data_IF_136950187920
#
_entry.id   IF_136950187920
#
_cell.length_a   1.000
_cell.length_b   1.000
_cell.length_c   1.000
_cell.angle_alpha   90.00
_cell.angle_beta   90.00
_cell.angle_gamma   90.00
#
_symmetry.space_group_name_H-M   'P 1'
#
loop_
_entity.id
_entity.type
_entity.pdbx_description
1 polymer ?
#
# COMPACT_ATOMS: atom_id res chain seq x y z
N UNK A 1 27.95 20.20 -17.13
CA UNK A 1 27.15 20.32 -16.12
C UNK A 1 26.82 19.06 -15.33
N UNK A 2 27.25 19.05 -13.90
CA UNK A 2 26.90 17.84 -12.97
C UNK A 2 25.23 17.55 -13.18
N UNK A 3 25.57 16.29 -13.37
CA UNK A 3 23.58 15.57 -13.45
C UNK A 3 23.43 15.86 -11.30
N UNK A 4 21.80 15.67 -11.37
CA UNK A 4 21.13 16.44 -10.38
C UNK A 4 21.46 15.53 -9.40
N UNK A 5 21.61 15.76 -8.19
CA UNK A 5 21.63 15.04 -6.99
C UNK A 5 20.16 14.33 -6.95
N UNK A 6 20.06 13.01 -7.27
CA UNK A 6 18.84 12.30 -7.13
C UNK A 6 18.49 12.04 -5.31
N UNK A 7 17.64 12.35 -4.83
CA UNK A 7 17.35 12.54 -3.31
C UNK A 7 16.44 11.37 -2.90
N UNK A 8 17.69 10.46 -3.28
CA UNK A 8 17.12 8.83 -2.59
C UNK A 8 18.36 7.89 -3.27
N UNK A 9 19.42 8.28 -1.78
CA UNK A 9 20.94 7.49 -1.78
C UNK A 9 20.28 5.95 -1.73
N UNK A 10 19.03 5.72 -2.02
CA UNK A 10 19.26 3.92 -1.77
C UNK A 10 20.13 3.00 -3.03
N UNK A 11 20.52 1.79 -2.42
CA UNK A 11 20.90 1.23 -3.30
C UNK A 11 20.19 0.71 -5.03
N UNK A 12 21.01 0.46 -6.46
CA UNK A 12 20.19 0.27 -7.65
C UNK A 12 18.77 -0.63 -7.13
N UNK A 13 18.93 -1.62 -6.91
CA UNK A 13 18.40 -2.73 -6.03
C UNK A 13 16.84 -1.86 -5.61
N UNK A 14 16.82 -0.83 -5.03
CA UNK A 14 15.97 -0.41 -4.02
C UNK A 14 15.14 0.54 -4.91
N UNK A 15 15.66 1.02 -6.06
CA UNK A 15 15.33 1.37 -6.82
C UNK A 15 14.18 1.21 -8.02
N UNK A 16 14.50 0.12 -8.59
CA UNK A 16 14.23 -0.48 -9.31
C UNK A 16 13.32 -1.88 -9.30
N UNK A 17 11.77 -2.52 -9.68
CA UNK A 17 11.35 -3.21 -9.96
C UNK A 17 11.03 -3.33 -10.88
N UNK A 18 11.18 -4.46 -11.23
CA UNK A 18 10.46 -5.56 -12.96
C UNK A 18 9.13 -5.05 -13.34
N UNK A 19 8.85 -3.90 -14.30
CA UNK A 19 7.64 -3.28 -14.50
C UNK A 19 7.63 -2.45 -13.15
N UNK A 20 8.17 -1.37 -12.93
CA UNK A 20 7.96 -0.44 -11.94
C UNK A 20 7.02 -0.34 -10.53
N UNK A 21 6.80 0.58 -10.06
CA UNK A 21 5.86 1.22 -8.96
C UNK A 21 4.78 0.18 -9.03
N UNK A 22 3.71 -0.23 -10.42
CA UNK A 22 2.48 -0.64 -10.84
C UNK A 22 2.82 -2.33 -10.37
N UNK A 23 3.76 -2.99 -11.33
CA UNK A 23 3.93 -3.81 -11.04
C UNK A 23 4.06 -4.81 -9.58
N UNK A 24 5.43 -4.08 -8.85
CA UNK A 24 5.49 -4.37 -7.51
C UNK A 24 4.21 -4.44 -6.74
N UNK A 25 3.87 -3.32 -6.62
CA UNK A 25 2.17 -2.91 -5.85
C UNK A 25 1.37 -4.27 -6.02
N UNK A 26 1.13 -4.37 -7.50
CA UNK A 26 0.12 -5.78 -7.51
C UNK A 26 0.50 -7.11 -7.49
N UNK A 27 1.92 -7.09 -7.37
CA UNK A 27 2.31 -8.56 -6.47
C UNK A 27 1.88 -8.27 -5.32
N UNK A 28 2.64 -6.95 -4.49
CA UNK A 28 2.30 -6.79 -2.96
C UNK A 28 0.76 -7.28 -2.87
N UNK A 29 -0.12 -6.78 -3.65
CA UNK A 29 -2.06 -7.38 -3.48
C UNK A 29 -2.19 -8.85 -3.66
N UNK A 30 -1.27 -9.28 -4.41
CA UNK A 30 -1.30 -10.86 -4.29
C UNK A 30 -1.11 -11.41 -3.28
N UNK A 31 0.11 -11.23 -2.73
CA UNK A 31 0.76 -11.76 -1.65
C UNK A 31 -0.56 -11.75 -0.75
N UNK A 32 -0.55 -10.83 -0.36
CA UNK A 32 -1.40 -9.89 0.46
C UNK A 32 -2.99 -11.09 0.37
N UNK A 33 -2.82 -11.38 -0.45
CA UNK A 33 -4.35 -11.95 -0.22
C UNK A 33 -3.87 -13.23 0.44
N UNK A 34 -3.05 -14.15 0.21
CA UNK A 34 -2.51 -15.22 0.76
C UNK A 34 -2.25 -15.32 2.34
N UNK A 35 -2.44 -14.30 2.69
CA UNK A 35 -2.50 -14.22 3.79
C UNK A 35 -3.13 -13.21 4.56
N UNK A 36 -4.76 -13.16 4.72
CA UNK A 36 -5.69 -12.18 4.39
C UNK A 36 -5.78 -11.63 5.63
N UNK A 37 -5.63 -12.34 6.89
CA UNK A 37 -6.24 -12.33 8.24
C UNK A 37 -4.50 -12.16 8.89
N UNK A 38 -3.43 -11.65 8.50
CA UNK A 38 -2.08 -11.53 9.08
C UNK A 38 -2.08 -10.24 9.64
N UNK A 39 -2.25 -9.06 8.71
CA UNK A 39 -2.52 -7.84 9.38
C UNK A 39 -4.02 -7.26 9.13
N UNK A 40 -4.17 -6.30 9.77
CA UNK A 40 -5.50 -5.29 9.65
C UNK A 40 -5.45 -4.58 8.36
N UNK A 41 -4.20 -3.92 8.10
CA UNK A 41 -4.26 -3.11 7.08
C UNK A 41 -3.21 -3.07 6.43
N UNK A 42 -2.98 -3.99 5.41
CA UNK A 42 -2.00 -3.90 4.28
C UNK A 42 -1.84 -2.08 3.87
N UNK A 43 -0.87 -1.92 3.47
CA UNK A 43 -0.36 -0.41 3.16
C UNK A 43 1.14 0.09 2.39
N UNK A 44 1.23 0.68 1.52
CA UNK A 44 2.00 1.18 -0.13
C UNK A 44 1.67 2.82 0.20
N UNK A 45 3.16 2.95 -0.04
CA UNK A 45 3.51 4.91 -0.55
C UNK A 45 3.42 4.39 -2.13
N UNK A 46 2.43 5.20 -3.08
CA UNK A 46 2.42 5.22 -4.21
C UNK A 46 2.86 6.63 -4.49
N UNK A 47 3.88 6.93 -5.27
CA UNK A 47 4.79 7.95 -5.65
C UNK A 47 3.68 8.84 -7.22
N UNK A 48 3.56 7.68 -8.25
CA UNK A 48 2.83 7.92 -9.82
C UNK A 48 1.75 7.71 -9.52
N UNK A 49 0.41 8.75 -9.93
CA UNK A 49 -0.53 8.83 -10.31
C UNK A 49 -1.52 7.76 -11.28
N UNK A 50 -0.35 8.10 -12.01
CA UNK A 50 -0.71 6.78 -13.59
C UNK A 50 -0.26 5.26 -13.13
N UNK A 51 -0.24 4.58 -11.43
CA UNK A 51 0.08 3.76 -11.45
C UNK A 51 -1.32 3.56 -10.83
N UNK A 52 -1.99 4.22 -10.00
CA UNK A 52 -3.63 3.88 -9.54
C UNK A 52 -4.42 2.80 -10.57
N UNK A 53 -4.42 3.28 -11.46
CA UNK A 53 -5.67 2.37 -11.90
C UNK A 53 -5.49 0.77 -11.93
N UNK A 54 -3.89 0.87 -12.41
CA UNK A 54 -3.29 -0.66 -12.54
C UNK A 54 -3.82 -1.44 -10.79
N UNK A 55 -3.29 -0.64 -10.04
CA UNK A 55 -3.64 -1.09 -8.38
C UNK A 55 -4.83 -1.08 -7.94
N UNK A 56 -6.00 -0.05 -8.34
CA UNK A 56 -7.20 -0.86 -7.96
C UNK A 56 -7.67 -1.59 -8.82
N UNK A 57 -7.85 -1.82 -9.64
CA UNK A 57 -7.84 -3.03 -10.68
C UNK A 57 -7.98 -4.25 -9.86
N UNK A 58 -5.90 -4.25 -9.51
CA UNK A 58 -5.72 -5.60 -8.94
C UNK A 58 -6.14 -5.87 -7.50
N UNK A 59 -6.43 -4.79 -6.66
CA UNK A 59 -7.53 -4.72 -5.15
C UNK A 59 -8.84 -5.57 -5.84
N UNK A 60 -9.42 -4.84 -6.46
CA UNK A 60 -10.59 -5.15 -6.76
C UNK A 60 -10.62 -6.76 -7.10
N UNK A 61 -9.65 -7.21 -8.21
CA UNK A 61 -9.84 -8.52 -8.61
C UNK A 61 -9.05 -9.82 -6.91
N UNK A 62 -8.25 -8.95 -6.43
CA UNK A 62 -8.13 -9.59 -5.11
C UNK A 62 -9.15 -9.83 -4.02
N UNK A 63 -10.26 -9.03 -4.10
CA UNK A 63 -11.58 -9.12 -3.48
C UNK A 63 -11.16 -8.11 -2.09
N UNK A 64 -10.43 -7.33 -1.73
CA UNK A 64 -10.04 -6.60 -0.46
C UNK A 64 -11.61 -6.29 -0.28
N UNK A 65 -11.65 -5.93 0.92
CA UNK A 65 -12.92 -5.39 1.54
C UNK A 65 -13.20 -4.38 1.60
N UNK A 66 -12.39 -3.13 1.83
CA UNK A 66 -12.10 -2.13 1.80
C UNK A 66 -10.72 -1.56 1.52
N UNK A 67 -10.83 -0.13 0.76
CA UNK A 67 -9.31 0.29 0.00
C UNK A 67 -9.65 1.73 0.46
N UNK A 68 -8.83 2.32 0.88
CA UNK A 68 -8.62 3.75 1.54
C UNK A 68 -7.37 4.49 0.51
N UNK A 69 -7.61 5.38 0.19
CA UNK A 69 -6.38 6.48 -0.44
C UNK A 69 -6.24 7.49 0.17
N UNK A 70 -5.18 8.08 0.49
CA UNK A 70 -4.99 9.20 1.42
C UNK A 70 -3.69 10.07 1.08
N UNK A 71 -4.48 10.83 0.15
CA UNK A 71 -3.29 12.14 -0.67
C UNK A 71 -2.32 12.52 0.85
N UNK A 72 -1.06 12.66 0.24
CA UNK A 72 -0.41 12.87 0.68
C UNK A 72 0.87 14.18 0.54
N UNK A 73 1.12 15.31 0.93
CA UNK A 73 1.97 16.12 0.25
C UNK A 73 2.65 16.71 1.01
N UNK A 74 4.33 16.85 0.84
CA UNK A 74 5.18 17.21 1.25
C UNK A 74 6.32 18.19 0.50
N UNK A 75 5.83 19.44 0.61
CA UNK A 75 6.90 20.39 -0.50
C UNK A 75 6.42 20.01 -1.72
N UNK A 76 6.90 19.84 -2.81
CA UNK A 76 6.70 19.90 -3.88
C UNK A 76 6.27 18.50 -4.40
N UNK A 77 7.25 17.12 -3.37
CA UNK A 77 6.26 16.04 -3.61
C UNK A 77 4.84 15.54 -3.17
N UNK A 78 4.20 15.60 -4.31
CA UNK A 78 2.65 14.31 -3.99
C UNK A 78 2.95 12.73 -3.97
N UNK A 79 2.28 12.42 -2.98
CA UNK A 79 2.64 10.95 -3.12
C UNK A 79 0.96 10.61 -2.17
N UNK A 80 0.62 9.38 -2.31
CA UNK A 80 -0.56 8.90 -1.64
C UNK A 80 -0.10 7.39 -0.75
N UNK A 81 -0.85 7.18 0.32
CA UNK A 81 -1.28 6.31 1.14
C UNK A 81 -2.30 5.13 0.06
N UNK A 82 -1.77 4.36 -0.18
CA UNK A 82 -3.24 3.43 -0.31
C UNK A 82 -2.91 2.27 0.25
N UNK A 83 -3.92 1.79 1.11
CA UNK A 83 -4.78 0.85 2.29
C UNK A 83 -5.65 0.19 2.16
N UNK A 84 -5.73 -1.28 2.24
CA UNK A 84 -6.26 -2.10 2.01
C UNK A 84 -5.83 -3.34 3.18
N UNK A 85 -7.55 -3.65 3.41
CA UNK A 85 -7.80 -4.57 4.61
C UNK A 85 -8.50 -6.37 3.48
N UNK A 86 -8.43 -7.36 4.01
CA UNK A 86 -9.37 -8.34 3.78
C UNK A 86 -10.48 -8.33 4.85
N UNK A 87 -10.45 -8.08 6.21
CA UNK A 87 -11.10 -7.94 7.40
C UNK A 87 -12.70 -7.41 6.71
N UNK A 88 -13.23 -8.47 7.27
CA UNK A 88 -14.89 -7.98 7.24
C UNK A 88 -15.44 -6.92 8.49
N UNK A 89 -16.28 -6.25 8.31
CA UNK A 89 -16.65 -5.02 9.60
C UNK A 89 -16.70 -5.87 10.80
N UNK A 90 -17.05 -6.94 10.67
CA UNK A 90 -17.20 -8.02 12.02
C UNK A 90 -15.66 -8.38 12.57
N UNK A 91 -14.98 -8.77 11.79
CA UNK A 91 -13.68 -9.28 11.59
C UNK A 91 -12.61 -8.18 12.29
N UNK A 92 -12.86 -6.80 11.84
CA UNK A 92 -12.66 -5.53 12.22
C UNK A 92 -12.66 -5.10 13.64
N UNK A 93 -14.32 -5.31 13.87
CA UNK A 93 -14.83 -4.98 15.51
C UNK A 93 -13.99 -6.04 16.35
N UNK A 94 -14.09 -7.19 16.20
CA UNK A 94 -13.69 -8.37 16.76
C UNK A 94 -12.21 -8.00 17.05
N UNK A 95 -11.35 -7.77 15.94
CA UNK A 95 -9.95 -7.41 16.52
C UNK A 95 -9.67 -6.09 17.15
N UNK A 96 -10.40 -5.39 16.73
CA UNK A 96 -10.37 -3.76 17.58
C UNK A 96 -10.42 -4.25 19.45
N UNK A 97 -12.16 -5.31 19.50
CA UNK A 97 -12.03 -5.55 20.91
C UNK A 97 -10.98 -6.04 21.73
N UNK A 98 -10.47 -6.99 20.86
CA UNK A 98 -9.51 -8.17 21.93
C UNK A 98 -8.30 -7.43 21.58
N UNK A 99 -7.74 -6.34 20.81
CA UNK A 99 -6.52 -5.77 21.49
C UNK A 99 -6.86 -4.46 21.76
N UNK A 100 -7.92 -4.10 21.77
CA UNK A 100 -7.88 -2.97 22.57
C UNK A 100 -8.96 -2.57 23.92
N UNK A 101 -9.51 -4.04 24.41
CA UNK A 101 -10.01 -4.56 25.35
C UNK A 101 -8.61 -4.70 26.99
N UNK A 102 -8.09 -4.80 26.61
CA UNK A 102 -6.74 -5.14 27.24
C UNK A 102 -5.98 -4.00 28.14
N UNK A 103 -5.95 -2.90 27.85
CA UNK A 103 -5.78 -1.62 28.23
C UNK A 103 -6.94 0.05 28.71
N UNK A 104 -7.40 -1.15 29.86
CA UNK A 104 -8.23 -0.76 30.97
C UNK A 104 -8.20 -1.72 32.31
#
# INVERSE_FOLDING_TARGET
SSPPVRNFGGQASELWYPGGEEAFVRRLVKESKQLPTSSFWFTTLVSQSHTLPGIYKELQWAEAVEVKTIDMAQGQKKSRLVAWTFLSPEQQAARRAARWAKVV
#
